data_IF_421671231255
#
_entry.id   IF_421671231255
#
_cell.length_a   1.000
_cell.length_b   1.000
_cell.length_c   1.000
_cell.angle_alpha   90.00
_cell.angle_beta   90.00
_cell.angle_gamma   90.00
#
_symmetry.space_group_name_H-M   'P 1'
#
loop_
_entity.id
_entity.type
_entity.pdbx_description
1 polymer ?
#
# COMPACT_ATOMS: atom_id res chain seq x y z
N UNK A 1 -20.22 7.36 43.73
CA UNK A 1 -19.14 8.44 43.37
C UNK A 1 -18.32 6.86 42.54
N UNK A 2 -17.83 7.55 41.78
CA UNK A 2 -16.93 6.90 40.73
C UNK A 2 -15.18 7.16 41.16
N UNK A 3 -14.78 5.83 41.07
CA UNK A 3 -12.83 5.75 41.55
C UNK A 3 -12.33 7.24 41.06
N UNK A 4 -12.51 7.38 39.96
CA UNK A 4 -12.01 8.72 39.14
C UNK A 4 -12.13 9.83 39.86
N UNK A 5 -13.83 9.91 40.05
CA UNK A 5 -14.07 11.31 40.89
C UNK A 5 -13.54 11.52 42.39
N UNK A 6 -13.22 10.44 42.84
CA UNK A 6 -12.46 10.04 44.58
C UNK A 6 -10.89 10.58 44.47
N UNK A 7 -10.40 10.09 43.44
CA UNK A 7 -8.60 10.24 42.64
C UNK A 7 -8.83 12.10 42.42
N UNK A 8 -9.71 12.42 41.74
CA UNK A 8 -9.38 13.48 40.87
C UNK A 8 -9.64 14.37 42.50
N UNK A 9 -10.75 14.25 43.42
CA UNK A 9 -10.93 15.12 44.60
C UNK A 9 -9.93 15.02 45.39
N UNK A 10 -9.49 13.61 45.80
CA UNK A 10 -8.10 13.79 46.76
C UNK A 10 -6.68 14.56 45.85
N UNK A 11 -6.66 14.36 44.10
CA UNK A 11 -5.65 14.77 43.88
C UNK A 11 -5.93 16.37 43.83
N UNK A 12 -6.78 17.20 43.83
CA UNK A 12 -6.92 18.38 43.66
C UNK A 12 -6.63 19.05 45.49
N UNK A 13 -7.19 17.99 46.50
CA UNK A 13 -6.27 19.04 47.64
C UNK A 13 -5.20 18.41 47.96
N UNK A 14 -4.80 17.40 47.22
CA UNK A 14 -3.29 16.97 47.33
C UNK A 14 -2.56 16.70 46.44
N UNK A 15 -1.43 17.75 45.47
CA UNK A 15 -0.77 18.29 44.23
C UNK A 15 0.05 17.49 44.33
N UNK A 16 0.23 16.45 43.75
CA UNK A 16 1.84 15.95 43.77
C UNK A 16 1.65 14.61 44.25
N UNK A 17 0.49 14.04 44.66
CA UNK A 17 0.49 12.59 45.15
C UNK A 17 0.93 11.56 44.17
N UNK A 18 1.26 10.43 44.84
CA UNK A 18 1.37 9.27 44.60
C UNK A 18 0.60 8.76 43.92
N UNK A 19 0.50 7.21 42.97
CA UNK A 19 -0.28 6.33 42.87
C UNK A 19 -0.54 5.34 44.05
N UNK A 20 0.57 5.23 45.13
CA UNK A 20 0.76 4.35 46.31
C UNK A 20 0.01 5.43 47.52
N UNK A 21 0.61 6.79 47.54
CA UNK A 21 0.13 7.58 48.71
C UNK A 21 -2.11 7.32 48.09
N UNK A 22 -2.46 7.88 47.02
CA UNK A 22 -3.76 8.18 46.72
C UNK A 22 -4.28 6.27 46.68
N UNK A 23 -3.50 5.27 46.93
CA UNK A 23 -4.43 4.45 47.01
C UNK A 23 -4.02 3.97 48.76
N UNK A 24 -3.47 3.86 49.58
CA UNK A 24 -3.75 3.94 50.98
C UNK A 24 -4.17 4.79 51.39
N UNK A 25 -4.52 5.92 50.79
CA UNK A 25 -5.92 7.07 51.56
C UNK A 25 -7.20 7.45 51.12
N UNK A 26 -6.98 6.70 49.89
CA UNK A 26 -8.57 5.98 49.75
C UNK A 26 -9.17 4.65 50.39
N UNK A 27 -8.26 3.72 50.23
CA UNK A 27 -8.25 2.13 51.16
C UNK A 27 -9.02 1.61 49.53
N UNK A 28 -8.02 2.24 48.26
CA UNK A 28 -8.51 1.23 46.91
C UNK A 28 -7.47 0.53 46.31
N UNK A 29 -7.60 -0.02 45.72
CA UNK A 29 -6.16 -1.57 45.38
C UNK A 29 -5.35 -0.39 44.32
N UNK A 30 -3.73 -0.39 44.09
CA UNK A 30 -2.66 0.40 43.70
C UNK A 30 -3.35 0.25 42.74
N UNK A 31 -3.47 -0.76 41.68
CA UNK A 31 -3.87 -1.32 40.08
C UNK A 31 -5.12 -0.40 39.58
N UNK A 32 -6.44 -0.14 40.50
CA UNK A 32 -7.42 0.54 40.47
C UNK A 32 -7.40 2.00 40.34
N UNK A 33 -6.63 2.31 41.02
CA UNK A 33 -5.94 3.69 41.02
C UNK A 33 -5.12 4.69 39.88
N UNK A 34 -4.16 3.29 39.47
CA UNK A 34 -3.53 3.55 38.36
C UNK A 34 -4.31 3.68 37.10
N UNK A 35 -5.07 2.66 36.86
CA UNK A 35 -6.29 2.67 36.08
C UNK A 35 -7.55 4.33 35.61
N UNK A 36 -7.67 4.57 36.96
CA UNK A 36 -8.65 5.90 37.19
C UNK A 36 -7.29 6.85 36.70
N UNK A 37 -6.47 6.86 37.26
CA UNK A 37 -5.43 8.14 36.59
C UNK A 37 -5.21 8.25 34.87
N UNK A 38 -4.86 6.99 34.90
CA UNK A 38 -4.64 7.15 33.26
C UNK A 38 -5.60 6.80 32.95
N UNK A 39 -7.01 6.98 32.78
CA UNK A 39 -8.07 7.81 32.23
C UNK A 39 -7.78 9.67 32.56
N UNK A 40 -7.89 9.61 33.76
CA UNK A 40 -8.05 11.24 33.39
C UNK A 40 -7.16 11.68 33.38
N UNK A 41 -5.72 11.05 32.85
CA UNK A 41 -4.82 11.82 31.91
C UNK A 41 -5.31 12.11 30.95
N UNK A 42 -5.33 10.45 29.97
CA UNK A 42 -6.25 10.85 28.71
C UNK A 42 -7.71 11.76 28.14
N UNK A 43 -8.52 11.97 29.42
CA UNK A 43 -8.94 12.76 29.38
C UNK A 43 -8.50 14.47 29.79
N UNK A 44 -7.07 14.68 30.24
CA UNK A 44 -6.71 15.93 30.17
C UNK A 44 -7.04 16.73 31.63
N UNK A 45 -7.75 15.87 32.34
CA UNK A 45 -7.92 16.26 33.54
C UNK A 45 -7.01 16.29 34.86
N UNK A 46 -5.91 15.48 34.60
CA UNK A 46 -4.69 14.94 35.23
C UNK A 46 -3.58 15.77 34.57
N UNK A 47 -2.52 15.75 35.05
CA UNK A 47 -0.98 15.65 34.55
C UNK A 47 0.18 15.37 35.81
N UNK A 48 1.11 14.45 35.03
CA UNK A 48 2.16 13.46 35.87
C UNK A 48 2.94 15.40 36.31
N UNK A 49 3.51 15.58 37.27
CA UNK A 49 4.26 16.27 37.74
C UNK A 49 5.77 15.96 37.83
N UNK A 50 6.80 16.74 37.55
CA UNK A 50 7.80 16.69 37.63
C UNK A 50 8.75 15.82 39.23
N UNK A 51 8.17 15.74 40.35
CA UNK A 51 8.19 14.83 41.39
C UNK A 51 7.87 13.17 41.03
N UNK A 52 7.28 13.24 40.17
CA UNK A 52 6.67 11.54 39.69
C UNK A 52 5.02 11.34 40.08
N UNK A 53 4.64 12.13 41.21
CA UNK A 53 3.27 12.67 41.54
C UNK A 53 1.99 13.34 40.49
N UNK A 54 1.09 13.16 40.93
CA UNK A 54 -0.35 13.78 39.92
C UNK A 54 -0.86 15.16 40.10
N UNK A 55 -0.99 15.94 39.28
CA UNK A 55 -1.83 17.41 39.84
C UNK A 55 -2.74 17.07 38.92
N UNK A 56 -4.07 18.02 39.25
CA UNK A 56 -5.30 18.46 38.81
C UNK A 56 -5.07 19.41 38.18
N UNK A 57 -5.33 19.58 36.29
CA UNK A 57 -5.40 20.80 35.58
C UNK A 57 -6.89 21.67 36.37
N UNK A 58 -6.59 22.35 36.56
CA UNK A 58 -7.92 23.68 37.01
C UNK A 58 -8.29 24.05 35.92
N UNK A 59 -8.63 23.42 34.80
CA UNK A 59 -9.19 24.31 33.58
C UNK A 59 -10.70 24.61 34.19
N UNK A 60 -10.53 26.14 35.03
CA UNK A 60 -11.99 26.30 35.20
C UNK A 60 -12.63 26.89 33.42
N UNK A 61 -13.95 26.30 32.99
CA UNK A 61 -14.42 26.68 31.94
C UNK A 61 -13.80 27.16 30.52
N UNK A 62 -14.64 26.31 29.74
CA UNK A 62 -14.67 26.69 28.40
C UNK A 62 -13.85 27.91 27.90
N UNK A 63 -12.92 27.89 27.16
CA UNK A 63 -12.66 29.02 26.52
C UNK A 63 -13.56 29.32 24.98
N UNK A 64 -14.07 30.37 25.11
CA UNK A 64 -14.40 30.94 24.07
C UNK A 64 -13.42 32.17 23.42
N UNK A 65 -13.56 32.44 22.29
CA UNK A 65 -12.07 32.87 21.62
C UNK A 65 -12.04 34.45 21.22
N UNK A 66 -11.90 35.12 22.59
CA UNK A 66 -11.18 36.66 22.42
C UNK A 66 -10.35 37.06 23.22
N UNK A 67 -9.42 37.73 22.83
CA UNK A 67 -8.31 38.89 23.75
C UNK A 67 -7.46 38.63 24.85
N UNK A 68 -6.26 38.64 23.66
CA UNK A 68 -4.77 39.65 24.20
C UNK A 68 -4.52 39.76 25.16
N UNK A 69 -3.48 39.92 25.67
CA UNK A 69 -2.07 40.08 26.39
C UNK A 69 -2.16 40.72 27.58
N UNK A 70 -1.50 40.10 28.48
CA UNK A 70 -0.28 40.84 29.59
C UNK A 70 0.49 40.02 30.47
N UNK A 71 1.94 39.65 29.98
CA UNK A 71 3.20 40.37 30.02
C UNK A 71 3.65 39.05 31.48
N UNK A 72 4.74 38.20 31.16
CA UNK A 72 5.62 38.24 31.87
C UNK A 72 5.79 37.43 33.10
N UNK A 73 6.15 36.32 33.62
CA UNK A 73 6.98 35.95 34.17
C UNK A 73 7.99 34.81 33.70
N UNK A 74 8.77 34.89 33.29
CA UNK A 74 10.33 33.99 32.48
C UNK A 74 10.93 33.48 34.41
N UNK A 75 10.97 32.16 34.11
CA UNK A 75 12.75 31.70 33.54
C UNK A 75 12.72 30.39 33.70
N UNK A 76 13.65 29.64 32.89
CA UNK A 76 14.26 28.24 33.08
C UNK A 76 13.60 27.58 31.87
N UNK A 77 12.38 27.91 30.87
CA UNK A 77 11.76 26.82 29.77
C UNK A 77 12.70 27.38 28.21
N UNK A 78 13.97 28.05 27.83
CA UNK A 78 13.69 28.37 26.42
C UNK A 78 14.94 27.39 25.91
N UNK A 79 15.54 26.18 26.57
CA UNK A 79 16.20 25.10 25.61
C UNK A 79 15.75 24.07 24.84
N UNK A 80 14.53 23.52 25.80
CA UNK A 80 14.16 22.43 25.19
C UNK A 80 11.94 22.55 24.00
N UNK A 81 12.24 23.59 24.42
CA UNK A 81 10.51 24.07 23.70
C UNK A 81 11.44 24.68 22.13
N UNK A 82 12.53 25.24 21.94
CA UNK A 82 13.04 25.48 20.63
C UNK A 82 13.32 24.17 19.69
N UNK A 83 13.65 23.32 19.84
CA UNK A 83 13.76 22.17 19.20
C UNK A 83 12.52 21.02 19.31
N UNK A 84 11.69 21.01 19.57
CA UNK A 84 10.49 20.34 19.53
C UNK A 84 10.12 21.24 18.36
N UNK A 85 9.62 22.69 18.46
CA UNK A 85 9.12 23.13 17.46
C UNK A 85 9.60 23.15 16.16
N UNK A 86 11.23 23.65 15.90
CA UNK A 86 12.28 23.22 15.12
C UNK A 86 11.42 21.93 14.25
N UNK A 87 11.98 20.91 15.02
CA UNK A 87 10.74 19.76 14.46
C UNK A 87 9.92 19.42 13.52
N UNK A 88 8.85 20.09 14.60
CA UNK A 88 7.30 20.23 14.53
C UNK A 88 6.85 20.89 12.82
N UNK A 89 7.77 22.20 12.84
CA UNK A 89 7.55 22.97 11.34
C UNK A 89 8.48 22.16 10.10
N UNK A 90 9.12 21.37 10.50
CA UNK A 90 10.22 20.69 9.97
C UNK A 90 8.98 19.09 9.37
N UNK A 91 8.49 18.58 9.89
CA UNK A 91 6.86 17.79 9.71
C UNK A 91 6.20 18.55 9.15
N UNK A 92 5.71 19.33 9.57
CA UNK A 92 4.76 20.52 8.90
C UNK A 92 4.85 20.38 7.37
N UNK A 93 6.00 20.88 7.26
CA UNK A 93 6.23 21.83 5.65
C UNK A 93 6.48 20.05 4.74
N UNK A 94 7.11 18.56 5.08
CA UNK A 94 7.04 17.91 4.76
C UNK A 94 5.56 17.19 4.26
N UNK A 95 4.75 16.80 5.52
CA UNK A 95 3.54 16.58 5.20
C UNK A 95 2.88 17.77 4.21
N UNK A 96 3.03 19.13 4.47
CA UNK A 96 2.87 20.04 2.88
C UNK A 96 3.19 19.68 1.61
N UNK A 97 4.27 19.46 1.83
CA UNK A 97 5.47 18.81 0.26
C UNK A 97 4.25 17.74 -0.19
N UNK A 98 4.96 16.44 0.74
CA UNK A 98 3.91 15.58 -0.01
C UNK A 98 2.82 15.62 -0.18
N UNK A 99 1.13 16.46 0.64
CA UNK A 99 -0.18 16.80 0.33
C UNK A 99 0.37 17.06 -1.53
N UNK A 100 0.86 18.20 -1.67
CA UNK A 100 1.33 18.99 -2.99
C UNK A 100 1.59 18.10 -3.86
N UNK A 101 2.78 17.24 -4.00
CA UNK A 101 2.97 15.72 -4.81
C UNK A 101 1.65 15.12 -5.14
N UNK A 102 1.02 14.66 -4.11
CA UNK A 102 -0.01 14.07 -4.17
C UNK A 102 -1.12 14.79 -5.07
N UNK A 103 -1.45 15.45 -5.06
CA UNK A 103 -2.54 16.38 -5.67
C UNK A 103 -1.92 16.82 -7.17
N UNK A 104 -0.49 16.86 -7.18
CA UNK A 104 -0.17 16.86 -9.08
C UNK A 104 -0.28 15.67 -8.91
N UNK A 105 -0.04 14.70 -8.48
CA UNK A 105 -0.05 13.08 -9.28
C UNK A 105 -1.54 12.88 -9.55
N UNK A 106 -2.46 12.99 -8.86
CA UNK A 106 -3.60 13.09 -8.70
C UNK A 106 -4.33 13.27 -10.06
N UNK A 107 -4.20 15.30 -10.13
CA UNK A 107 -3.87 15.75 -11.32
C UNK A 107 -3.50 15.13 -13.09
N UNK A 108 -2.17 14.38 -12.66
CA UNK A 108 -1.84 13.70 -13.66
C UNK A 108 -2.26 12.58 -14.20
N UNK A 109 -2.65 11.82 -13.20
CA UNK A 109 -3.53 10.23 -13.58
C UNK A 109 -4.62 10.98 -13.94
N UNK A 110 -5.29 11.52 -13.57
CA UNK A 110 -6.91 12.32 -14.07
C UNK A 110 -6.57 12.61 -15.77
N UNK A 111 -5.10 13.71 -16.00
CA UNK A 111 -5.46 13.73 -17.87
C UNK A 111 -5.21 12.19 -18.29
N UNK A 112 -3.91 11.46 -17.60
CA UNK A 112 -3.96 10.17 -18.15
C UNK A 112 -5.21 9.56 -18.53
N UNK A 113 -5.96 9.35 -17.59
CA UNK A 113 -7.31 8.94 -17.87
C UNK A 113 -7.91 9.43 -18.71
N UNK A 114 -8.18 10.56 -19.17
CA UNK A 114 -8.73 11.39 -19.86
C UNK A 114 -8.32 11.40 -21.45
N UNK A 115 -6.69 11.09 -21.35
CA UNK A 115 -6.29 10.62 -22.22
C UNK A 115 -6.85 9.33 -23.27
N UNK A 116 -6.84 8.51 -22.13
CA UNK A 116 -6.69 7.25 -22.52
C UNK A 116 -8.91 6.91 -22.69
N UNK A 117 -9.01 7.73 -21.84
CA UNK A 117 -10.77 7.69 -22.55
C UNK A 117 -10.76 8.18 -23.91
N UNK A 118 -10.29 9.79 -24.30
CA UNK A 118 -10.23 10.36 -25.56
C UNK A 118 -9.65 9.22 -26.18
N UNK A 119 -8.36 8.36 -26.41
CA UNK A 119 -7.56 7.49 -27.82
C UNK A 119 -8.83 6.53 -27.29
N UNK A 120 -9.33 5.72 -26.70
CA UNK A 120 -10.48 4.60 -26.66
C UNK A 120 -11.87 4.98 -27.33
N UNK A 121 -11.79 6.41 -27.39
CA UNK A 121 -13.21 6.75 -28.13
C UNK A 121 -12.86 7.25 -29.46
N UNK A 122 -11.70 8.37 -29.78
CA UNK A 122 -11.15 8.71 -30.95
C UNK A 122 -10.16 6.69 -31.95
N UNK A 123 -9.95 6.06 -30.75
CA UNK A 123 -9.65 4.65 -32.25
C UNK A 123 -10.88 4.17 -32.54
N UNK A 124 -11.03 4.71 -34.31
CA UNK A 124 -12.30 3.99 -34.87
C UNK A 124 -12.37 2.21 -33.86
N UNK A 125 -13.72 1.90 -33.99
CA UNK A 125 -14.50 0.79 -33.62
C UNK A 125 -13.94 0.12 -34.66
N UNK A 126 -12.57 -0.18 -34.74
CA UNK A 126 -12.33 -1.27 -35.82
C UNK A 126 -13.40 -1.98 -36.30
N UNK A 127 -14.16 -1.91 -37.77
CA UNK A 127 -14.69 -2.37 -37.76
C UNK A 127 -14.18 -3.50 -38.42
N UNK A 128 -14.16 -4.75 -37.54
CA UNK A 128 -14.33 -5.92 -38.17
C UNK A 128 -15.29 -6.47 -39.15
N UNK A 129 -14.98 -5.60 -40.61
CA UNK A 129 -14.96 -5.95 -42.11
C UNK A 129 -13.31 -6.47 -42.71
N UNK A 130 -13.40 -8.14 -41.91
CA UNK A 130 -12.99 -9.07 -42.99
C UNK A 130 -12.39 -10.14 -41.64
N UNK A 131 -13.11 -10.36 -41.02
CA UNK A 131 -13.49 -11.65 -41.05
C UNK A 131 -14.95 -12.38 -41.42
N UNK A 132 -15.16 -12.88 -42.46
CA UNK A 132 -16.77 -13.39 -42.46
C UNK A 132 -16.00 -15.20 -42.05
N UNK A 133 -16.78 -15.28 -40.64
CA UNK A 133 -16.96 -16.70 -40.77
C UNK A 133 -17.44 -16.95 -39.31
N UNK A 134 -18.61 -17.02 -39.31
CA UNK A 134 -19.60 -18.34 -37.74
C UNK A 134 -18.61 -19.17 -37.20
N UNK A 135 -17.46 -18.73 -37.24
CA UNK A 135 -16.65 -20.45 -36.31
C UNK A 135 -15.43 -19.74 -35.96
N UNK A 136 -14.71 -18.81 -35.69
CA UNK A 136 -13.49 -18.39 -35.62
C UNK A 136 -13.32 -18.37 -33.84
N UNK A 137 -12.94 -18.85 -33.02
CA UNK A 137 -12.75 -19.00 -31.60
C UNK A 137 -12.23 -17.45 -31.23
N UNK A 138 -12.67 -16.99 -30.29
CA UNK A 138 -12.37 -15.58 -29.74
C UNK A 138 -10.77 -15.94 -29.11
N UNK A 139 -10.64 -16.91 -28.54
CA UNK A 139 -9.28 -17.35 -27.99
C UNK A 139 -8.44 -17.41 -29.51
N UNK A 140 -8.48 -18.08 -30.13
CA UNK A 140 -7.34 -17.85 -31.50
C UNK A 140 -7.04 -16.92 -31.57
N UNK A 141 -8.62 -15.78 -32.29
CA UNK A 141 -7.89 -14.29 -32.48
C UNK A 141 -7.09 -13.58 -31.21
N UNK A 142 -7.47 -13.87 -30.55
CA UNK A 142 -7.01 -13.29 -28.93
C UNK A 142 -5.62 -13.40 -29.01
N UNK A 143 -4.77 -14.79 -29.23
CA UNK A 143 -3.25 -15.38 -29.48
C UNK A 143 -2.74 -15.19 -30.54
N UNK A 144 -3.61 -14.49 -31.62
CA UNK A 144 -2.63 -14.03 -32.96
C UNK A 144 -2.76 -12.70 -32.40
N UNK A 145 -3.02 -11.77 -31.61
CA UNK A 145 -2.84 -10.31 -31.27
C UNK A 145 -2.08 -10.34 -30.49
N UNK A 146 -2.03 -11.39 -29.52
CA UNK A 146 -1.22 -11.00 -28.04
C UNK A 146 0.19 -11.74 -28.18
N UNK A 147 -0.39 -12.99 -29.06
CA UNK A 147 0.81 -14.00 -28.91
C UNK A 147 1.07 -14.96 -27.53
N UNK A 148 0.69 -14.90 -25.95
CA UNK A 148 0.15 -15.13 -25.04
C UNK A 148 -0.54 -14.79 -24.31
N UNK A 149 -1.51 -15.57 -23.81
CA UNK A 149 -2.89 -15.14 -22.88
C UNK A 149 -2.30 -15.94 -21.26
N UNK A 150 -2.57 -15.46 -20.16
CA UNK A 150 -2.84 -15.96 -18.60
C UNK A 150 -3.90 -17.37 -18.79
N UNK A 151 -3.58 -17.87 -18.23
CA UNK A 151 -4.78 -19.21 -18.07
C UNK A 151 -6.04 -18.85 -17.33
N UNK A 152 -5.62 -17.40 -16.53
CA UNK A 152 -7.12 -16.97 -16.12
C UNK A 152 -7.79 -15.86 -17.02
N UNK A 153 -7.15 -14.80 -18.07
CA UNK A 153 -7.62 -14.43 -18.75
C UNK A 153 -8.24 -15.62 -20.18
N UNK A 154 -7.78 -16.82 -20.40
CA UNK A 154 -8.30 -17.45 -21.19
C UNK A 154 -9.18 -17.85 -20.85
N UNK A 155 -9.73 -17.95 -19.22
CA UNK A 155 -10.66 -18.43 -18.67
C UNK A 155 -11.93 -17.64 -19.02
N UNK A 156 -12.07 -16.29 -19.08
CA UNK A 156 -12.68 -15.33 -19.49
C UNK A 156 -13.36 -15.30 -21.21
N UNK A 157 -12.24 -15.91 -21.57
CA UNK A 157 -12.52 -15.95 -23.81
C UNK A 157 -12.99 -17.11 -24.05
N UNK A 158 -12.58 -17.85 -23.40
CA UNK A 158 -12.51 -19.21 -23.89
C UNK A 158 -14.26 -19.65 -24.14
N UNK A 159 -14.80 -20.55 -25.25
CA UNK A 159 -15.87 -21.20 -25.52
C UNK A 159 -16.12 -22.21 -25.27
N UNK A 160 -14.85 -23.01 -25.35
CA UNK A 160 -14.79 -24.74 -24.94
C UNK A 160 -13.41 -24.69 -23.34
N UNK A 161 -13.70 -26.08 -23.13
CA UNK A 161 -12.42 -26.22 -22.33
C UNK A 161 -11.08 -26.15 -23.23
N UNK A 162 -9.94 -25.72 -22.01
CA UNK A 162 -8.85 -25.55 -22.61
C UNK A 162 -7.96 -26.58 -23.14
N UNK A 163 -8.74 -27.77 -22.47
CA UNK A 163 -7.85 -28.74 -22.72
C UNK A 163 -8.42 -29.49 -24.17
N UNK A 164 -9.47 -28.88 -24.84
CA UNK A 164 -9.81 -29.25 -26.66
C UNK A 164 -9.04 -28.92 -27.47
N UNK A 165 -8.80 -27.45 -26.91
CA UNK A 165 -7.83 -26.42 -27.79
C UNK A 165 -6.65 -26.90 -27.88
N UNK A 166 -5.58 -27.87 -26.68
CA UNK A 166 -4.61 -28.28 -26.58
C UNK A 166 -4.79 -28.91 -27.72
N UNK A 167 -5.61 -30.60 -27.54
CA UNK A 167 -6.03 -31.27 -28.01
C UNK A 167 -5.70 -31.12 -29.49
N UNK A 168 -6.14 -30.29 -30.39
CA UNK A 168 -6.39 -29.95 -31.67
C UNK A 168 -5.03 -29.32 -32.15
N UNK A 169 -4.08 -29.08 -30.77
CA UNK A 169 -2.70 -28.53 -31.21
C UNK A 169 -2.69 -27.20 -31.40
N UNK A 170 -3.45 -26.26 -31.59
CA UNK A 170 -3.65 -24.70 -31.56
C UNK A 170 -2.99 -23.71 -30.29
N UNK A 171 -2.74 -24.49 -29.29
CA UNK A 171 -2.57 -24.06 -28.34
C UNK A 171 -1.87 -24.58 -27.32
N UNK A 172 -0.82 -23.98 -26.74
CA UNK A 172 0.26 -25.00 -25.90
C UNK A 172 0.00 -24.15 -24.38
N UNK A 173 -0.01 -25.28 -23.12
CA UNK A 173 0.20 -24.30 -21.62
C UNK A 173 1.60 -24.68 -21.06
N UNK A 174 2.08 -23.49 -21.10
CA UNK A 174 3.42 -23.54 -20.29
C UNK A 174 3.55 -22.92 -19.21
N UNK A 175 3.16 -23.63 -18.11
CA UNK A 175 2.72 -23.47 -16.68
C UNK A 175 1.50 -22.48 -16.44
N UNK A 176 1.63 -21.44 -16.03
CA UNK A 176 0.58 -20.26 -15.88
C UNK A 176 0.18 -19.57 -17.56
N UNK A 177 0.65 -19.78 -18.21
CA UNK A 177 0.58 -18.95 -19.74
C UNK A 177 -0.26 -20.08 -20.51
N UNK A 178 -0.57 -19.52 -21.43
CA UNK A 178 -1.56 -20.06 -22.82
C UNK A 178 -0.74 -19.52 -24.12
N UNK A 179 -0.24 -19.98 -24.84
CA UNK A 179 0.55 -20.18 -26.01
C UNK A 179 0.21 -20.50 -27.37
N UNK A 180 0.10 -19.83 -28.49
CA UNK A 180 0.24 -20.43 -29.64
C UNK A 180 0.81 -21.13 -30.13
N UNK A 181 0.51 -22.31 -30.41
CA UNK A 181 1.74 -23.58 -30.86
C UNK A 181 2.88 -23.03 -32.22
N UNK A 182 2.52 -21.89 -33.07
CA UNK A 182 3.23 -21.28 -34.26
C UNK A 182 4.02 -20.99 -33.24
N UNK A 183 3.58 -19.80 -32.44
CA UNK A 183 4.18 -18.81 -31.49
C UNK A 183 5.69 -19.69 -31.13
N UNK A 184 4.73 -20.44 -30.23
CA UNK A 184 5.93 -21.22 -29.24
C UNK A 184 7.30 -21.87 -30.42
N UNK A 185 6.76 -22.65 -31.40
CA UNK A 185 7.81 -22.99 -32.51
C UNK A 185 8.61 -22.01 -32.73
N UNK A 186 8.30 -20.70 -33.19
CA UNK A 186 9.07 -19.87 -33.40
C UNK A 186 9.97 -19.41 -32.51
N UNK A 187 9.67 -19.53 -30.97
CA UNK A 187 10.57 -19.10 -30.28
C UNK A 187 10.78 -20.22 -29.78
N UNK A 188 10.96 -21.27 -29.77
CA UNK A 188 11.75 -22.56 -29.78
C UNK A 188 13.25 -22.88 -30.95
N UNK A 189 12.85 -22.15 -32.26
CA UNK A 189 13.78 -22.52 -32.95
C UNK A 189 15.01 -21.30 -32.48
N UNK A 190 14.74 -19.75 -31.79
CA UNK A 190 15.77 -18.85 -31.84
C UNK A 190 16.68 -19.53 -30.09
N UNK A 191 16.58 -20.81 -29.43
CA UNK A 191 17.31 -21.41 -29.07
C UNK A 191 18.57 -22.51 -29.38
N UNK A 192 19.79 -21.95 -28.58
CA UNK A 192 20.25 -21.39 -27.72
C UNK A 192 19.91 -20.13 -27.71
N UNK A 193 19.44 -19.35 -26.44
CA UNK A 193 19.62 -18.22 -26.42
C UNK A 193 20.71 -17.78 -25.37
N UNK A 194 21.65 -17.01 -25.61
CA UNK A 194 22.70 -16.04 -24.83
C UNK A 194 22.23 -15.15 -23.78
N UNK A 195 22.78 -15.36 -22.59
CA UNK A 195 22.44 -14.19 -21.69
C UNK A 195 22.27 -12.91 -22.30
N UNK A 196 23.51 -12.64 -23.04
CA UNK A 196 23.40 -11.18 -23.26
C UNK A 196 22.19 -10.79 -24.64
N UNK A 197 21.73 -12.10 -25.21
CA UNK A 197 20.34 -12.17 -26.07
C UNK A 197 19.65 -11.70 -25.54
N UNK A 198 19.29 -11.53 -23.85
CA UNK A 198 17.75 -11.62 -23.27
C UNK A 198 17.06 -10.16 -23.26
N UNK A 199 18.12 -9.08 -23.56
CA UNK A 199 17.79 -7.87 -23.74
C UNK A 199 17.01 -7.57 -25.48
N UNK A 200 17.24 -8.15 -26.25
CA UNK A 200 16.88 -8.04 -27.66
C UNK A 200 15.67 -9.02 -28.03
N UNK A 201 15.05 -9.78 -26.77
CA UNK A 201 13.63 -10.78 -26.69
C UNK A 201 12.34 -9.49 -26.39
N UNK A 202 11.47 -9.90 -27.00
CA UNK A 202 10.02 -9.06 -26.56
C UNK A 202 9.89 -9.37 -25.42
N UNK A 203 9.06 -8.53 -24.74
CA UNK A 203 8.48 -8.63 -23.08
C UNK A 203 7.50 -9.74 -23.52
N UNK A 204 6.81 -9.82 -24.52
CA UNK A 204 6.51 -11.46 -24.28
C UNK A 204 7.00 -13.23 -24.10
N UNK A 205 7.77 -12.72 -25.39
CA UNK A 205 9.27 -13.96 -25.39
C UNK A 205 10.33 -13.99 -24.35
N UNK A 206 10.40 -12.89 -23.43
CA UNK A 206 10.92 -12.97 -21.81
C UNK A 206 9.82 -13.69 -20.64
N UNK A 207 8.88 -13.23 -20.82
CA UNK A 207 7.33 -13.98 -20.01
C UNK A 207 7.57 -15.83 -20.57
N UNK A 208 7.73 -15.87 -21.77
CA UNK A 208 7.80 -17.54 -22.23
C UNK A 208 9.05 -17.77 -21.86
N UNK A 209 10.12 -17.64 -21.77
CA UNK A 209 11.54 -17.97 -21.48
C UNK A 209 11.47 -18.36 -20.06
N UNK A 210 10.57 -17.51 -18.99
CA UNK A 210 10.40 -17.03 -17.43
C UNK A 210 9.64 -18.34 -17.36
N UNK A 211 8.38 -18.46 -17.99
CA UNK A 211 7.51 -19.97 -17.65
C UNK A 211 8.58 -21.46 -18.25
N UNK A 212 8.78 -20.90 -19.36
CA UNK A 212 9.82 -22.51 -19.67
C UNK A 212 10.89 -22.68 -18.41
N UNK A 213 11.60 -21.66 -18.01
CA UNK A 213 13.00 -22.47 -17.32
C UNK A 213 11.79 -22.78 -15.84
N UNK A 214 10.76 -21.98 -15.30
CA UNK A 214 10.11 -22.09 -14.11
C UNK A 214 9.88 -23.91 -14.27
N UNK A 215 8.90 -23.87 -15.02
CA UNK A 215 8.63 -25.45 -15.92
C UNK A 215 9.51 -26.55 -16.21
N UNK A 216 10.23 -26.17 -15.88
CA UNK A 216 11.84 -27.03 -16.54
C UNK A 216 11.89 -27.72 -17.70
N UNK A 217 11.09 -26.80 -18.54
CA UNK A 217 11.39 -27.04 -20.36
C UNK A 217 12.85 -26.43 -20.63
N UNK A 218 13.39 -25.18 -20.38
CA UNK A 218 14.49 -24.82 -19.95
C UNK A 218 15.34 -24.80 -19.16
N UNK A 219 17.13 -24.32 -19.33
CA UNK A 219 17.33 -24.15 -18.11
C UNK A 219 18.95 -23.40 -19.20
N UNK A 220 19.31 -22.76 -17.73
CA UNK A 220 21.02 -21.95 -18.03
C UNK A 220 21.95 -22.93 -17.92
N UNK A 221 22.43 -23.38 -19.46
CA UNK A 221 23.68 -24.32 -19.21
C UNK A 221 25.37 -22.77 -19.41
N UNK A 222 25.96 -23.52 -17.92
CA UNK A 222 27.04 -22.86 -17.83
C UNK A 222 27.19 -21.23 -17.56
N UNK A 223 25.98 -21.10 -17.00
CA UNK A 223 25.38 -19.42 -16.53
C UNK A 223 25.81 -18.49 -18.18
N UNK A 224 26.01 -19.35 -19.41
CA UNK A 224 26.15 -18.60 -20.65
C UNK A 224 25.36 -18.39 -21.37
N UNK A 225 24.36 -19.62 -21.56
CA UNK A 225 23.42 -19.49 -22.60
C UNK A 225 21.93 -20.66 -21.93
N UNK A 226 20.52 -20.23 -22.24
CA UNK A 226 19.43 -20.68 -21.99
C UNK A 226 19.29 -21.73 -22.90
N UNK A 227 19.13 -23.44 -22.58
CA UNK A 227 18.83 -24.38 -23.74
C UNK A 227 17.67 -24.95 -23.21
N UNK A 228 16.87 -25.46 -24.44
CA UNK A 228 15.71 -26.73 -24.11
C UNK A 228 16.12 -27.92 -23.42
N UNK A 229 15.47 -28.31 -22.40
CA UNK A 229 15.26 -29.72 -22.47
C UNK A 229 14.36 -30.57 -23.26
N UNK A 230 15.34 -31.78 -23.85
CA UNK A 230 15.23 -32.59 -24.87
C UNK A 230 14.84 -33.54 -24.05
#
# INVERSE_FOLDING_TARGET
MSVEERVLSYLRVNPGATPREVADALGISLVSVRIAINRLRELGYVIRSSKGGYVVRVSQELPTPTDIISNTQSTVQDKQQSTENVVFDSIIKLVNELSSKISELEGRVGRLEKEVNYIKRSLPKIPSKHVGSEGSDKLISTLKLRSILSVNEVREIISKPLEEYVREGKVVVVNDLVVSSEFLKNFKSKFPIKVSEINKLSPEELKLLEALVRSNQAYLYSGVEYRLLD
#
